data_IF_562246131502
#
_entry.id   IF_562246131502
#
_cell.length_a   1.000
_cell.length_b   1.000
_cell.length_c   1.000
_cell.angle_alpha   90.00
_cell.angle_beta   90.00
_cell.angle_gamma   90.00
#
_symmetry.space_group_name_H-M   'P 1'
#
loop_
_entity.id
_entity.type
_entity.pdbx_description
1 polymer ?
#
# COMPACT_ATOMS: atom_id res chain seq x y z
N UNK A 1 0.50 -15.64 -10.07
CA UNK A 1 -0.27 -14.64 -10.22
C UNK A 1 1.03 -13.69 -11.33
N UNK A 2 1.01 -12.91 -11.90
CA UNK A 2 1.70 -11.55 -12.14
C UNK A 2 1.64 -10.60 -11.64
N UNK A 3 2.33 -10.07 -11.26
CA UNK A 3 2.42 -8.92 -10.20
C UNK A 3 1.97 -7.99 -11.02
N UNK A 4 0.90 -7.34 -10.23
CA UNK A 4 0.00 -6.23 -10.95
C UNK A 4 0.61 -5.33 -11.06
N UNK A 5 1.01 -4.31 -11.75
CA UNK A 5 1.60 -2.60 -11.60
C UNK A 5 0.48 -1.98 -10.83
N UNK A 6 -0.46 -1.69 -10.41
CA UNK A 6 -1.25 -1.32 -9.63
C UNK A 6 -2.16 -2.08 -8.73
N UNK A 7 -2.73 -1.35 -7.29
CA UNK A 7 -3.53 -2.14 -6.43
C UNK A 7 -3.68 -0.95 -5.86
N UNK A 8 -5.57 -1.19 -5.39
CA UNK A 8 -6.43 -0.53 -4.37
C UNK A 8 -6.36 -0.95 -3.15
N UNK A 9 -5.75 -0.38 -1.90
CA UNK A 9 -5.42 -0.34 -0.63
C UNK A 9 -6.72 0.54 -0.12
N UNK A 10 -7.19 -0.39 1.32
CA UNK A 10 -8.45 0.28 2.17
C UNK A 10 -7.42 0.25 3.31
N UNK A 11 -7.18 1.97 3.72
CA UNK A 11 -6.09 2.72 5.14
C UNK A 11 -7.24 3.31 5.64
N UNK A 12 -7.43 3.09 6.81
CA UNK A 12 -7.31 3.73 7.91
C UNK A 12 -7.45 5.46 7.97
N UNK A 13 -8.09 6.46 7.80
CA UNK A 13 -7.68 7.66 7.73
C UNK A 13 -8.31 8.32 9.49
N UNK A 14 -7.63 9.21 9.51
CA UNK A 14 -7.80 9.84 10.77
C UNK A 14 -9.37 9.98 11.41
N UNK A 15 -9.96 10.21 12.34
CA UNK A 15 -11.30 10.18 12.71
C UNK A 15 -12.21 8.28 12.80
N UNK A 16 -11.41 7.78 12.22
CA UNK A 16 -11.75 6.54 11.74
C UNK A 16 -12.48 5.90 10.60
N UNK A 17 -12.14 7.08 9.43
CA UNK A 17 -12.64 6.86 8.40
C UNK A 17 -12.00 5.92 7.77
N UNK A 18 -12.77 5.57 6.35
CA UNK A 18 -11.94 4.40 5.35
C UNK A 18 -11.53 5.14 4.41
N UNK A 19 -10.39 4.93 3.44
CA UNK A 19 -9.99 5.89 2.03
C UNK A 19 -9.56 4.62 1.12
N UNK A 20 -9.60 4.46 0.52
CA UNK A 20 -9.06 3.89 -0.70
C UNK A 20 -7.82 4.46 -1.34
N UNK A 21 -6.52 4.01 -1.50
CA UNK A 21 -5.50 4.42 -2.22
C UNK A 21 -5.19 3.60 -3.30
N UNK A 22 -4.91 4.12 -4.10
CA UNK A 22 -4.75 3.43 -5.03
C UNK A 22 -2.75 3.71 -5.43
N UNK A 23 -1.96 2.67 -5.90
CA UNK A 23 -0.75 2.44 -5.47
C UNK A 23 -0.21 1.80 -6.41
N UNK A 24 1.15 2.53 -7.18
CA UNK A 24 1.60 2.02 -8.37
C UNK A 24 2.90 1.42 -7.79
N UNK A 25 3.63 0.14 -8.61
CA UNK A 25 4.76 -0.51 -8.87
C UNK A 25 5.88 0.73 -9.03
N UNK A 26 6.55 0.68 -8.04
CA UNK A 26 8.03 1.67 -8.25
C UNK A 26 9.17 0.36 -8.85
N UNK A 27 10.24 1.41 -8.78
CA UNK A 27 11.56 0.26 -9.56
C UNK A 27 12.28 -0.09 -8.02
N UNK A 28 11.66 0.71 -6.40
CA UNK A 28 12.39 0.17 -5.32
C UNK A 28 11.75 -1.39 -4.97
N UNK A 29 12.51 -2.07 -4.54
CA UNK A 29 12.57 -3.13 -3.43
C UNK A 29 12.38 -2.68 -2.04
N UNK A 30 11.78 -3.12 -1.16
CA UNK A 30 11.06 -3.26 0.70
C UNK A 30 12.62 -3.99 1.19
N UNK A 31 12.31 -3.53 2.38
CA UNK A 31 12.97 -5.03 3.41
C UNK A 31 12.88 -6.11 3.16
N UNK A 32 11.86 -6.69 2.65
CA UNK A 32 12.24 -8.07 2.19
C UNK A 32 12.36 -8.33 0.73
N UNK A 33 13.33 -7.73 0.36
CA UNK A 33 13.24 -7.87 -1.00
C UNK A 33 11.79 -7.77 -2.05
N UNK A 34 10.82 -7.39 -1.64
CA UNK A 34 9.59 -7.30 -2.53
C UNK A 34 9.46 -6.36 -3.14
N UNK A 35 8.24 -5.94 -4.29
CA UNK A 35 8.18 -4.79 -4.48
C UNK A 35 7.44 -3.76 -3.73
N UNK A 36 8.27 -2.39 -3.83
CA UNK A 36 7.27 -1.01 -3.30
C UNK A 36 6.20 -0.34 -4.40
N UNK A 37 5.37 -0.41 -3.50
CA UNK A 37 4.38 0.60 -4.38
C UNK A 37 4.21 1.67 -3.43
N UNK A 38 3.36 3.09 -4.53
CA UNK A 38 3.34 4.22 -4.16
C UNK A 38 2.66 5.10 -4.63
N UNK A 39 1.42 5.75 -4.18
CA UNK A 39 0.60 6.51 -4.67
C UNK A 39 1.22 7.77 -5.17
N UNK A 40 0.12 8.46 -5.83
CA UNK A 40 1.22 9.62 -7.05
C UNK A 40 1.87 10.81 -6.06
N UNK A 41 1.45 10.96 -5.20
CA UNK A 41 1.96 12.11 -4.07
C UNK A 41 3.14 11.49 -2.99
N UNK A 42 3.64 10.21 -3.11
CA UNK A 42 4.06 9.62 -2.13
C UNK A 42 4.43 9.65 -1.03
N UNK A 43 3.45 9.99 -0.56
CA UNK A 43 2.57 10.18 1.20
C UNK A 43 2.27 8.68 1.29
N UNK A 44 2.16 7.20 0.60
CA UNK A 44 1.60 6.48 1.08
C UNK A 44 2.02 5.57 -0.01
N UNK A 45 3.30 4.38 0.85
CA UNK A 45 4.48 3.52 0.50
C UNK A 45 4.05 2.00 1.46
N UNK A 46 3.90 1.17 0.41
CA UNK A 46 3.60 -0.28 0.90
C UNK A 46 4.64 -1.28 0.02
N UNK A 47 4.97 -2.26 0.86
CA UNK A 47 5.58 -3.32 -0.44
C UNK A 47 4.65 -4.47 -0.37
N UNK A 48 4.00 -4.83 -1.37
CA UNK A 48 2.85 -5.78 -1.76
C UNK A 48 3.63 -6.98 -1.61
N UNK A 49 2.91 -7.87 -1.19
CA UNK A 49 3.17 -9.42 -1.54
C UNK A 49 2.24 -10.33 -1.94
N UNK A 50 1.91 -11.09 -3.38
CA UNK A 50 0.69 -11.53 -3.40
C UNK A 50 -1.13 -10.65 -3.05
N UNK A 51 -1.42 -10.95 -2.19
CA UNK A 51 -2.85 -9.90 -1.77
C UNK A 51 -2.56 -9.17 -0.51
N UNK A 52 -0.96 -8.87 0.23
CA UNK A 52 -0.85 -8.51 1.43
C UNK A 52 -0.04 -7.50 1.25
N UNK A 53 -0.64 -5.93 1.71
CA UNK A 53 0.12 -4.50 1.81
C UNK A 53 0.92 -4.85 2.95
N UNK A 54 2.06 -4.63 3.21
CA UNK A 54 2.82 -4.14 4.21
C UNK A 54 3.21 -2.67 4.13
N UNK A 55 2.55 -1.88 5.33
CA UNK A 55 2.68 -0.60 5.66
C UNK A 55 4.53 -0.25 5.32
N UNK A 56 4.81 0.66 4.59
CA UNK A 56 6.04 1.19 4.49
C UNK A 56 6.25 2.72 5.30
N UNK A 57 4.90 3.72 4.83
CA UNK A 57 4.94 4.95 4.82
C UNK A 57 3.25 5.52 4.73
N UNK A 58 3.17 6.06 5.90
CA UNK A 58 1.92 6.70 5.85
C UNK A 58 1.88 8.35 6.31
N UNK A 59 1.08 9.23 5.71
CA UNK A 59 0.60 10.33 6.32
C UNK A 59 0.55 10.45 7.79
N UNK A 60 0.51 11.64 8.42
CA UNK A 60 0.06 11.62 9.77
C UNK A 60 -1.06 11.65 9.93
N UNK A 61 -1.97 11.01 10.97
CA UNK A 61 -3.25 10.31 11.13
C UNK A 61 -3.89 9.49 10.82
N UNK A 62 -2.84 8.56 10.04
CA UNK A 62 -3.49 7.17 9.30
C UNK A 62 -2.91 6.25 10.72
N UNK A 63 -3.47 5.29 10.72
CA UNK A 63 -3.24 4.62 11.94
C UNK A 63 -2.73 3.03 11.00
N UNK A 64 -2.31 2.57 12.08
CA UNK A 64 -1.62 1.27 11.58
C UNK A 64 -1.75 0.17 12.12
N UNK A 65 -3.22 0.35 12.69
CA UNK A 65 -3.93 -0.55 13.53
C UNK A 65 -3.71 -2.04 13.05
N UNK A 66 -3.20 -2.27 11.78
CA UNK A 66 -3.16 -3.71 11.10
C UNK A 66 -1.64 -3.61 10.33
N UNK A 67 -0.49 -4.12 10.55
CA UNK A 67 0.52 -4.00 9.98
C UNK A 67 0.48 -4.50 8.57
N UNK A 68 -0.39 -5.06 7.80
CA UNK A 68 -1.06 -6.02 6.66
C UNK A 68 -2.04 -5.79 6.43
N UNK A 69 -2.70 -4.86 5.31
CA UNK A 69 -3.50 -4.77 4.89
C UNK A 69 -4.17 -5.56 3.90
N UNK A 70 -5.58 -5.57 2.96
CA UNK A 70 -5.79 -6.28 2.08
C UNK A 70 -5.01 -5.27 0.76
N UNK A 71 -4.62 -5.85 -0.64
CA UNK A 71 -4.13 -5.46 -1.65
C UNK A 71 -4.79 -6.41 -2.90
N UNK A 72 -5.58 -5.43 -3.89
CA UNK A 72 -6.55 -5.78 -4.33
C UNK A 72 -6.18 -5.06 -5.56
N UNK A 73 -5.62 -6.06 -6.66
CA UNK A 73 -4.97 -5.49 -7.97
C UNK A 73 -5.55 -5.24 -8.77
N UNK A 74 -5.54 -3.86 -9.43
CA UNK A 74 -6.29 -3.39 -10.29
C UNK A 74 -5.71 -3.62 -11.96
N UNK A 75 -6.32 -3.67 -12.67
CA UNK A 75 -6.11 -3.45 -14.36
C UNK A 75 -5.13 -2.52 -15.04
#
# INVERSE_FOLDING_TARGET
>A
MRDATRYAIAVRGPNGTTRTVIVHRTDRLGPAHEPVYEDTTGGFRFQINGSTAEVLVLPTGYGTAHPCLEAVPMP
#
